data_IF_660461039238
#
_entry.id   IF_660461039238
#
_cell.length_a   1.000
_cell.length_b   1.000
_cell.length_c   1.000
_cell.angle_alpha   90.00
_cell.angle_beta   90.00
_cell.angle_gamma   90.00
#
_symmetry.space_group_name_H-M   'P 1'
#
loop_
_entity.id
_entity.type
_entity.pdbx_description
1 polymer ?
#
# COMPACT_ATOMS: atom_id res chain seq x y z
N UNK A 1 -10.93 9.39 -6.20
CA UNK A 1 -10.71 10.35 -5.26
C UNK A 1 -11.41 11.87 -5.29
N UNK A 2 -11.56 12.56 -4.05
CA UNK A 2 -11.84 13.09 -3.31
C UNK A 2 -12.36 14.26 -4.13
N UNK A 3 -11.39 14.87 -5.08
CA UNK A 3 -11.05 15.76 -6.31
C UNK A 3 -12.12 15.48 -7.38
N UNK A 4 -12.38 14.11 -7.38
CA UNK A 4 -13.40 13.91 -8.94
C UNK A 4 -14.47 13.79 -8.29
N UNK A 5 -15.32 14.02 -6.93
CA UNK A 5 -16.47 14.38 -6.46
C UNK A 5 -17.28 15.29 -7.06
N UNK A 6 -18.51 14.99 -7.40
CA UNK A 6 -19.38 16.03 -8.20
C UNK A 6 -21.12 15.60 -7.64
N UNK A 7 -21.87 16.62 -7.48
CA UNK A 7 -22.95 16.85 -6.77
C UNK A 7 -23.79 16.53 -8.26
N UNK A 8 -24.59 15.21 -7.73
CA UNK A 8 -25.55 14.54 -8.99
C UNK A 8 -26.74 14.46 -8.50
N UNK A 9 -26.89 14.34 -6.96
CA UNK A 9 -28.45 14.00 -6.38
C UNK A 9 -29.20 15.26 -5.41
N UNK A 10 -30.09 15.17 -4.58
CA UNK A 10 -30.68 15.41 -3.63
C UNK A 10 -29.52 16.23 -2.35
N UNK A 11 -29.44 14.55 -2.20
CA UNK A 11 -27.89 14.16 -0.51
C UNK A 11 -26.65 13.06 -1.70
N UNK A 12 -25.37 14.02 -1.51
CA UNK A 12 -24.43 13.42 -1.99
C UNK A 12 -23.28 12.64 -1.01
N UNK A 13 -23.17 11.87 -1.11
CA UNK A 13 -21.95 10.82 -0.44
C UNK A 13 -20.69 10.44 -1.21
N UNK A 14 -19.74 11.20 -0.74
CA UNK A 14 -18.07 11.33 -0.92
C UNK A 14 -17.58 9.86 0.02
N UNK A 15 -17.54 8.83 -0.92
CA UNK A 15 -16.74 7.67 -0.60
C UNK A 15 -15.47 7.67 -1.07
N UNK A 16 -13.99 7.82 0.04
CA UNK A 16 -13.15 7.30 -0.58
C UNK A 16 -12.33 6.23 0.67
N UNK A 17 -11.11 6.11 0.10
CA UNK A 17 -10.00 5.15 0.52
C UNK A 17 -9.08 5.93 1.99
N UNK A 18 -9.74 7.32 2.02
CA UNK A 18 -8.87 8.69 2.69
C UNK A 18 -7.63 8.88 2.25
N UNK A 19 -6.39 8.77 3.22
CA UNK A 19 -5.34 9.29 3.27
C UNK A 19 -4.28 8.48 4.12
N UNK A 20 -3.18 8.13 3.64
CA UNK A 20 -1.69 7.58 4.38
C UNK A 20 -1.08 8.44 4.72
N UNK A 21 -1.32 9.87 3.79
CA UNK A 21 -0.34 10.90 4.69
C UNK A 21 -0.91 11.95 5.81
N UNK A 22 0.06 12.95 6.21
CA UNK A 22 -0.78 13.28 7.40
C UNK A 22 -0.95 14.83 6.96
N UNK A 23 -1.45 15.31 5.77
CA UNK A 23 -1.90 16.14 5.36
C UNK A 23 -2.83 15.81 3.96
N UNK A 24 -3.98 16.76 4.26
CA UNK A 24 -5.12 15.96 3.24
C UNK A 24 -4.62 16.96 1.81
N UNK A 25 -4.81 17.13 0.67
CA UNK A 25 -4.44 17.61 -0.63
C UNK A 25 -5.74 18.35 -0.18
N UNK A 26 -5.09 19.74 -1.14
CA UNK A 26 -6.05 20.92 -1.07
C UNK A 26 -7.52 21.09 -2.06
N UNK A 27 -7.17 19.89 -3.22
CA UNK A 27 -8.33 19.90 -4.12
C UNK A 27 -8.97 18.61 -3.87
N UNK A 28 -8.46 17.91 -2.48
CA UNK A 28 -9.07 16.89 -1.53
C UNK A 28 -10.48 17.44 -0.75
N UNK A 29 -9.90 18.64 -0.04
CA UNK A 29 -10.59 19.43 0.43
C UNK A 29 -11.62 20.45 -0.16
N UNK A 30 -11.65 20.93 -1.17
CA UNK A 30 -12.32 21.23 -2.51
C UNK A 30 -13.99 20.05 -2.71
N UNK A 31 -13.18 18.90 -3.14
CA UNK A 31 -14.11 17.96 -3.20
C UNK A 31 -15.07 17.34 -2.33
N UNK A 32 -14.25 17.19 -1.03
CA UNK A 32 -15.38 16.69 0.08
C UNK A 32 -16.11 17.85 0.46
N UNK A 33 -16.00 19.17 0.58
CA UNK A 33 -16.61 20.06 0.90
C UNK A 33 -18.04 20.34 -0.46
N UNK A 34 -17.90 19.58 -1.69
CA UNK A 34 -18.74 19.40 -2.73
C UNK A 34 -20.04 18.41 -2.54
N UNK A 35 -19.53 17.82 -1.13
CA UNK A 35 -20.35 16.10 -0.62
C UNK A 35 -21.50 16.88 0.71
N UNK A 36 -22.37 16.03 0.68
CA UNK A 36 -23.36 16.30 2.30
C UNK A 36 -22.84 15.74 3.55
N UNK A 37 -21.86 14.14 2.90
CA UNK A 37 -21.28 13.51 3.89
C UNK A 37 -20.40 13.06 3.17
N UNK A 38 -18.99 12.85 3.92
CA UNK A 38 -17.53 12.08 3.47
C UNK A 38 -17.51 10.81 3.84
N UNK A 39 -17.33 9.99 3.92
CA UNK A 39 -17.05 8.53 4.36
C UNK A 39 -15.56 8.07 3.59
N UNK A 40 -14.93 7.58 4.95
CA UNK A 40 -13.56 7.01 4.95
C UNK A 40 -13.03 6.19 5.49
N UNK A 41 -11.50 5.19 5.31
CA UNK A 41 -11.94 3.84 6.25
C UNK A 41 -11.47 3.76 7.03
N UNK A 42 -10.50 4.86 7.78
CA UNK A 42 -10.23 5.28 8.96
C UNK A 42 -9.81 6.43 10.14
N UNK A 43 -10.14 5.83 11.02
CA UNK A 43 -10.21 7.37 12.44
C UNK A 43 -8.83 8.10 11.95
N UNK A 44 -7.67 7.73 11.68
CA UNK A 44 -6.39 8.10 10.92
C UNK A 44 -7.05 9.42 9.73
N UNK A 45 -7.50 8.64 8.73
CA UNK A 45 -8.24 9.63 7.05
C UNK A 45 -9.13 10.60 7.85
N UNK A 46 -9.85 10.35 8.97
CA UNK A 46 -10.91 11.45 9.38
C UNK A 46 -10.43 12.49 10.31
N UNK A 47 -9.25 12.46 11.01
CA UNK A 47 -8.46 13.53 11.70
C UNK A 47 -7.25 14.11 10.63
N UNK A 48 -6.96 13.42 9.57
CA UNK A 48 -6.18 14.11 8.72
C UNK A 48 -7.04 15.03 8.14
N UNK A 49 -7.97 14.76 7.52
CA UNK A 49 -9.03 15.29 6.14
C UNK A 49 -9.48 16.71 7.33
N UNK A 50 -9.89 16.70 8.71
CA UNK A 50 -10.19 17.68 9.43
C UNK A 50 -9.00 18.43 10.31
N UNK A 51 -8.53 18.43 10.30
CA UNK A 51 -7.00 18.54 10.95
C UNK A 51 -6.43 19.45 9.60
N UNK A 52 -6.36 19.28 8.72
CA UNK A 52 -5.59 19.84 7.46
C UNK A 52 -6.31 21.44 7.27
N UNK A 53 -5.75 22.37 7.17
CA UNK A 53 -5.94 23.82 6.09
C UNK A 53 -4.87 24.17 6.02
N UNK A 54 -5.99 24.90 5.07
CA UNK A 54 -4.49 25.74 4.07
C UNK A 54 -5.05 27.39 3.96
N UNK A 55 -3.61 28.20 4.04
CA UNK A 55 -3.85 29.67 3.65
C UNK A 55 -4.70 29.74 2.19
N UNK A 56 -5.47 30.58 2.05
CA UNK A 56 -5.93 30.74 1.01
C UNK A 56 -5.56 32.10 0.29
N UNK A 57 -4.55 32.39 -0.82
CA UNK A 57 -3.74 33.74 -0.74
C UNK A 57 -4.08 34.35 -2.54
N UNK A 58 -4.64 35.30 -2.52
CA UNK A 58 -4.48 35.75 -3.85
C UNK A 58 -3.50 36.11 -4.47
N UNK A 59 -3.91 36.00 -5.70
CA UNK A 59 -2.73 35.31 -6.56
C UNK A 59 -1.88 37.00 -7.25
N UNK A 60 -2.89 37.93 -7.09
CA UNK A 60 -2.38 38.99 -7.70
C UNK A 60 -1.48 40.15 -6.51
N UNK A 61 -1.95 39.79 -5.46
CA UNK A 61 -1.87 40.55 -3.74
C UNK A 61 -1.10 39.38 -3.19
N UNK A 62 -0.48 38.16 -3.05
CA UNK A 62 -0.21 37.41 -1.98
C UNK A 62 -0.26 37.60 -0.67
N UNK A 63 -1.34 38.10 -0.63
CA UNK A 63 -2.42 38.43 0.84
C UNK A 63 -3.34 37.52 0.85
N UNK A 64 -3.35 36.76 2.10
CA UNK A 64 -3.98 35.88 2.68
C UNK A 64 -5.63 36.46 2.43
N UNK A 65 -6.40 35.50 1.86
CA UNK A 65 -7.94 35.81 1.62
C UNK A 65 -8.90 34.64 2.37
N UNK A 66 -8.29 33.94 2.69
CA UNK A 66 -9.57 33.13 3.96
C UNK A 66 -8.72 31.94 4.34
N UNK A 67 -9.10 31.09 4.96
CA UNK A 67 -8.52 29.84 5.13
C UNK A 67 -9.26 28.25 4.39
N UNK A 68 -8.81 27.89 3.96
CA UNK A 68 -9.73 26.24 2.94
C UNK A 68 -9.65 24.91 4.07
N UNK A 69 -10.66 24.35 4.30
CA UNK A 69 -10.21 23.43 5.48
C UNK A 69 -12.16 22.50 4.68
N UNK A 70 -12.17 21.10 5.53
CA UNK A 70 -13.46 20.25 5.28
C UNK A 70 -14.17 20.78 6.52
N UNK A 71 -15.18 21.54 5.62
CA UNK A 71 -16.55 21.81 6.55
C UNK A 71 -17.49 21.06 6.67
N UNK A 72 -17.60 20.06 5.95
CA UNK A 72 -18.76 18.52 5.63
C UNK A 72 -18.12 17.79 6.05
N UNK A 73 -19.53 16.94 7.12
CA UNK A 73 -19.47 15.88 7.88
C UNK A 73 -18.29 14.89 7.28
N UNK A 74 -17.60 14.75 8.37
CA UNK A 74 -16.62 13.47 7.90
C UNK A 74 -16.55 12.17 8.82
N UNK A 75 -17.11 10.79 8.60
CA UNK A 75 -17.42 9.61 8.99
C UNK A 75 -16.21 8.97 8.86
N UNK A 76 -15.90 7.46 9.80
CA UNK A 76 -15.52 6.11 9.23
C UNK A 76 -16.71 5.54 9.27
N UNK A 77 -16.27 4.96 7.78
CA UNK A 77 -16.93 3.91 7.20
C UNK A 77 -15.71 2.77 6.68
N UNK A 78 -15.19 1.60 8.07
CA UNK A 78 -14.33 0.91 8.07
C UNK A 78 -14.73 -0.48 6.76
N UNK A 79 -13.68 -0.26 5.78
CA UNK A 79 -13.94 -1.88 5.20
C UNK A 79 -14.18 -2.91 5.83
N UNK A 80 -15.43 -3.67 4.99
CA UNK A 80 -15.78 -4.65 5.75
C UNK A 80 -14.59 -5.98 5.28
N UNK A 81 -14.61 -6.87 5.90
CA UNK A 81 -14.24 -8.59 5.87
C UNK A 81 -15.57 -9.48 5.43
N UNK A 82 -15.58 -10.28 4.36
CA UNK A 82 -16.66 -11.40 4.10
C UNK A 82 -15.68 -12.78 5.94
N UNK A 83 -15.89 -12.60 6.66
CA UNK A 83 -15.56 -13.98 7.26
C UNK A 83 -16.04 -15.06 7.11
N UNK A 84 -17.46 -15.37 5.93
CA UNK A 84 -17.49 -16.29 5.65
C UNK A 84 -16.94 -17.02 4.20
N UNK A 85 -16.11 -16.07 4.00
CA UNK A 85 -14.70 -16.11 2.38
C UNK A 85 -13.36 -16.33 3.05
N UNK A 86 -12.98 -15.56 4.44
CA UNK A 86 -11.52 -14.83 4.98
C UNK A 86 -11.86 -15.93 6.38
N UNK A 87 -10.98 -16.99 6.71
CA UNK A 87 -11.62 -17.28 8.15
C UNK A 87 -10.17 -18.57 8.12
N UNK A 88 -9.54 -18.66 9.11
CA UNK A 88 -8.65 -19.99 9.39
C UNK A 88 -8.69 -21.05 8.59
N UNK A 89 -8.32 -21.33 7.92
CA UNK A 89 -8.52 -22.43 7.02
C UNK A 89 -7.21 -23.56 7.36
N UNK A 90 -8.11 -25.38 7.52
CA UNK A 90 -6.53 -25.91 7.79
C UNK A 90 -5.62 -25.72 6.56
N UNK A 91 -4.17 -26.01 7.02
CA UNK A 91 -3.04 -25.53 6.31
C UNK A 91 -3.72 -26.81 5.14
N UNK A 92 -3.21 -26.22 3.69
CA UNK A 92 -3.05 -27.00 2.79
C UNK A 92 -1.51 -26.71 2.81
N UNK A 93 -1.04 -27.92 3.04
CA UNK A 93 0.50 -28.67 3.06
C UNK A 93 1.24 -28.20 1.42
N UNK A 94 0.18 -28.80 0.83
CA UNK A 94 0.54 -28.54 -1.03
C UNK A 94 1.37 -27.49 -1.76
N UNK A 95 1.03 -26.39 -1.19
CA UNK A 95 1.07 -25.38 -1.77
C UNK A 95 2.72 -24.85 -0.76
N UNK A 96 3.24 -25.62 0.06
CA UNK A 96 4.09 -25.44 0.73
C UNK A 96 5.07 -26.18 0.58
N UNK A 97 4.73 -27.52 0.24
CA UNK A 97 5.22 -28.60 0.54
C UNK A 97 6.94 -28.42 0.01
N UNK A 98 7.48 -27.58 -0.90
CA UNK A 98 8.76 -27.25 -1.32
C UNK A 98 9.57 -26.51 -0.03
N UNK A 99 9.06 -25.43 0.74
CA UNK A 99 9.49 -24.58 1.88
C UNK A 99 9.69 -26.06 3.14
N UNK A 100 11.22 -25.53 2.79
CA UNK A 100 12.10 -26.34 4.26
C UNK A 100 12.17 -25.28 4.95
N UNK A 101 11.91 -24.28 5.55
CA UNK A 101 12.09 -23.24 6.46
C UNK A 101 11.11 -23.54 7.63
N UNK A 102 11.13 -23.75 9.06
CA UNK A 102 9.90 -23.77 10.23
C UNK A 102 9.14 -22.12 9.99
N UNK A 103 10.00 -21.17 9.76
CA UNK A 103 9.62 -20.02 9.17
C UNK A 103 9.50 -19.15 8.64
N UNK A 104 8.53 -18.94 8.19
CA UNK A 104 8.82 -17.78 6.44
C UNK A 104 8.17 -16.59 6.88
N UNK A 105 8.75 -15.43 6.55
CA UNK A 105 8.07 -13.67 6.31
C UNK A 105 7.07 -13.98 4.94
N UNK A 106 6.26 -14.01 4.82
CA UNK A 106 5.25 -13.76 3.67
C UNK A 106 4.83 -11.70 3.26
N UNK A 107 5.33 -11.77 2.00
CA UNK A 107 5.21 -10.60 1.01
C UNK A 107 3.60 -10.92 0.31
N UNK A 108 2.57 -10.18 0.37
CA UNK A 108 1.63 -10.18 -0.62
C UNK A 108 1.37 -8.86 -1.60
N UNK A 109 1.18 -8.85 -2.97
CA UNK A 109 1.34 -7.36 -3.58
C UNK A 109 2.13 -7.27 -4.95
N UNK A 110 1.30 -6.62 -5.86
CA UNK A 110 2.03 -6.36 -6.81
C UNK A 110 3.49 -5.83 -6.71
N UNK A 111 4.97 -6.22 -7.28
CA UNK A 111 6.34 -5.45 -7.69
C UNK A 111 6.10 -4.60 -9.06
N UNK A 112 6.00 -3.13 -8.92
CA UNK A 112 5.51 -2.45 -9.84
C UNK A 112 6.63 -1.98 -10.32
N UNK A 113 6.63 -1.53 -11.82
CA UNK A 113 7.85 -0.78 -12.18
C UNK A 113 8.71 -0.04 -11.60
N UNK A 114 9.50 -0.05 -11.06
CA UNK A 114 10.28 1.41 -10.92
C UNK A 114 11.81 1.21 -10.42
N UNK A 115 12.76 2.40 -10.70
CA UNK A 115 14.13 1.71 -9.99
C UNK A 115 13.99 1.30 -8.43
N UNK A 116 15.31 1.00 -7.64
CA UNK A 116 15.62 0.12 -6.82
C UNK A 116 15.12 0.89 -5.76
N UNK A 117 13.92 0.85 -5.02
CA UNK A 117 13.46 1.19 -4.23
C UNK A 117 12.83 2.55 -4.00
N UNK A 118 12.18 2.95 -5.25
CA UNK A 118 11.31 3.66 -5.99
C UNK A 118 10.03 3.06 -6.48
N UNK A 119 9.41 1.85 -6.41
CA UNK A 119 8.75 1.23 -6.43
C UNK A 119 7.34 1.30 -5.38
N UNK A 120 6.34 1.50 -5.45
CA UNK A 120 5.32 2.18 -4.27
C UNK A 120 5.24 1.35 -3.32
N UNK A 121 5.64 -0.03 -2.91
CA UNK A 121 5.71 -1.29 -2.39
C UNK A 121 6.61 -1.40 -1.34
N UNK A 122 8.05 -1.08 -2.33
CA UNK A 122 9.56 -1.14 -1.46
C UNK A 122 9.83 -2.40 -2.00
N UNK A 123 9.50 -3.52 -2.56
CA UNK A 123 9.75 -4.68 -2.49
C UNK A 123 11.50 -5.17 -2.76
N UNK A 124 12.29 -4.18 -4.08
CA UNK A 124 13.38 -4.59 -3.57
C UNK A 124 13.92 -4.25 -2.37
N UNK A 125 13.61 -3.23 -1.83
CA UNK A 125 14.19 -2.55 -0.50
C UNK A 125 13.95 -3.78 0.86
N UNK A 126 12.38 -4.25 0.65
CA UNK A 126 12.22 -5.66 1.52
C UNK A 126 12.94 -6.53 1.15
N UNK A 127 13.16 -6.85 0.16
CA UNK A 127 14.15 -8.03 -0.19
C UNK A 127 15.38 -7.98 -0.19
N UNK A 128 16.08 -7.02 -0.09
CA UNK A 128 17.62 -6.40 0.36
C UNK A 128 18.18 -6.67 1.85
N UNK A 129 16.88 -5.84 2.72
CA UNK A 129 17.00 -5.49 4.23
C UNK A 129 16.62 -6.97 4.71
N UNK A 130 15.73 -8.18 4.06
CA UNK A 130 15.43 -9.50 4.56
C UNK A 130 16.71 -10.12 4.31
N UNK A 131 17.39 -10.14 3.36
CA UNK A 131 18.84 -10.76 2.75
C UNK A 131 19.91 -10.26 3.84
N UNK A 132 20.22 -8.98 3.78
CA UNK A 132 21.41 -8.57 4.92
C UNK A 132 20.96 -8.85 6.31
N UNK A 133 19.92 -8.59 6.86
CA UNK A 133 19.69 -9.23 8.07
C UNK A 133 19.66 -10.90 8.56
N UNK A 134 19.36 -11.79 7.73
CA UNK A 134 19.49 -13.02 7.96
C UNK A 134 20.71 -14.11 7.42
N UNK A 135 21.81 -12.97 6.78
CA UNK A 135 22.97 -13.79 5.69
C UNK A 135 23.85 -14.12 6.85
N UNK A 136 24.60 -14.78 6.65
CA UNK A 136 25.82 -15.51 7.60
C UNK A 136 25.05 -16.04 8.63
N UNK A 137 23.46 -16.37 8.96
CA UNK A 137 23.14 -16.93 10.44
C UNK A 137 23.63 -18.24 10.48
N UNK A 138 24.07 -18.80 11.49
CA UNK A 138 24.46 -20.38 11.88
C UNK A 138 23.36 -21.08 12.16
N UNK A 139 22.21 -20.20 12.92
CA UNK A 139 20.96 -20.86 13.20
C UNK A 139 19.76 -21.04 12.09
N UNK A 140 18.79 -21.72 12.34
CA UNK A 140 18.05 -21.74 10.96
C UNK A 140 17.41 -20.55 10.34
N UNK A 141 17.50 -20.25 9.50
CA UNK A 141 17.12 -19.01 8.73
C UNK A 141 16.21 -19.14 8.55
N UNK A 142 15.16 -18.25 8.52
CA UNK A 142 13.48 -17.92 7.56
C UNK A 142 14.19 -17.82 6.61
N UNK A 143 12.91 -18.23 6.14
CA UNK A 143 12.20 -17.55 4.02
C UNK A 143 11.68 -16.61 4.14
N UNK A 144 11.53 -16.33 2.96
CA UNK A 144 10.71 -14.81 2.36
C UNK A 144 10.07 -15.27 1.32
N UNK A 145 8.71 -15.34 1.42
CA UNK A 145 7.65 -15.83 0.36
C UNK A 145 7.25 -14.89 -0.34
N UNK A 146 7.65 -14.52 -1.19
CA UNK A 146 7.03 -13.64 -1.93
C UNK A 146 5.75 -13.97 -3.15
N UNK A 147 4.51 -13.63 -2.39
CA UNK A 147 3.37 -13.80 -3.35
C UNK A 147 3.08 -12.42 -4.22
N UNK A 148 3.60 -12.32 -5.63
CA UNK A 148 3.71 -11.15 -6.45
C UNK A 148 3.68 -11.45 -7.72
N UNK A 149 3.04 -10.28 -8.39
CA UNK A 149 3.96 -10.44 -9.71
C UNK A 149 3.59 -8.89 -10.19
N UNK A 150 4.42 -8.16 -11.70
CA UNK A 150 4.39 -7.11 -11.99
C UNK A 150 3.27 -6.34 -12.64
N UNK A 151 2.77 -7.12 -13.63
CA UNK A 151 1.55 -7.04 -14.19
C UNK A 151 0.43 -7.82 -14.79
N UNK A 152 1.18 -9.14 -14.71
CA UNK A 152 0.06 -10.52 -15.22
C UNK A 152 0.21 -11.54 -14.99
N UNK A 153 -0.13 -12.55 -15.54
CA UNK A 153 0.08 -13.95 -14.37
C UNK A 153 1.33 -14.72 -16.02
N UNK A 154 1.36 -14.09 -16.59
CA UNK A 154 2.99 -14.65 -17.75
C UNK A 154 3.98 -15.51 -17.50
N UNK A 155 4.24 -16.41 -17.91
CA UNK A 155 5.76 -16.60 -17.98
C UNK A 155 6.77 -15.35 -18.00
N UNK A 156 6.61 -14.73 -18.80
CA UNK A 156 7.35 -13.26 -19.05
C UNK A 156 7.80 -12.74 -17.84
N UNK A 157 5.90 -12.23 -17.67
CA UNK A 157 6.49 -12.03 -16.05
C UNK A 157 6.75 -12.47 -14.99
N UNK A 158 6.86 -13.62 -14.91
CA UNK A 158 7.16 -14.56 -13.77
C UNK A 158 8.58 -14.13 -13.91
N UNK A 159 9.52 -14.47 -15.14
CA UNK A 159 11.13 -14.68 -15.30
C UNK A 159 10.97 -13.19 -15.04
N UNK A 160 10.61 -12.07 -15.65
CA UNK A 160 10.82 -10.59 -14.95
C UNK A 160 11.37 -10.87 -13.36
N UNK A 161 9.92 -11.66 -12.67
CA UNK A 161 10.19 -10.59 -11.29
C UNK A 161 11.55 -11.99 -10.80
N UNK A 162 11.66 -12.62 -11.45
CA UNK A 162 12.85 -13.91 -11.09
C UNK A 162 14.45 -12.94 -11.15
N UNK A 163 14.09 -12.70 -12.11
CA UNK A 163 15.48 -11.23 -12.62
C UNK A 163 15.66 -10.40 -11.68
N UNK A 164 14.67 -10.15 -11.24
CA UNK A 164 14.77 -8.68 -10.08
C UNK A 164 15.26 -9.28 -8.78
N UNK A 165 14.62 -10.27 -8.56
CA UNK A 165 14.99 -11.06 -7.67
C UNK A 165 16.59 -11.51 -7.20
N UNK A 166 16.74 -11.49 -8.33
CA UNK A 166 18.55 -12.43 -8.79
C UNK A 166 19.44 -11.04 -8.31
N UNK A 167 18.84 -10.01 -9.03
CA UNK A 167 19.69 -8.64 -8.93
C UNK A 167 19.88 -8.26 -7.95
N UNK A 168 18.94 -7.87 -7.12
CA UNK A 168 18.71 -7.53 -5.62
C UNK A 168 19.55 -8.98 -4.71
N UNK A 169 19.52 -9.85 -4.88
CA UNK A 169 20.79 -11.20 -4.44
C UNK A 169 22.04 -11.11 -4.60
N UNK A 170 22.38 -10.50 -5.80
CA UNK A 170 23.65 -10.14 -6.43
C UNK A 170 24.08 -8.90 -5.51
N UNK A 171 23.20 -7.90 -5.08
CA UNK A 171 23.88 -6.66 -4.39
C UNK A 171 24.35 -7.19 -2.89
N UNK A 172 24.34 -8.89 -2.28
CA UNK A 172 23.94 -8.77 -0.98
C UNK A 172 24.72 -10.29 -1.22
N UNK A 173 26.24 -10.07 -0.47
CA UNK A 173 27.34 -11.11 -0.74
C UNK A 173 27.19 -12.31 0.17
N UNK A 174 27.37 -13.33 0.71
CA UNK A 174 27.42 -14.21 1.92
C UNK A 174 26.84 -15.26 1.35
N UNK A 175 26.42 -15.97 2.60
CA UNK A 175 25.28 -17.24 2.89
C UNK A 175 23.92 -16.98 3.18
N UNK A 176 23.30 -16.68 2.08
CA UNK A 176 21.55 -15.83 1.81
C UNK A 176 20.95 -16.59 2.63
N UNK A 177 19.21 -16.16 3.29
CA UNK A 177 18.33 -16.95 3.00
C UNK A 177 17.75 -17.38 2.00
N UNK A 178 16.47 -18.36 1.75
CA UNK A 178 15.93 -18.56 0.79
C UNK A 178 14.85 -17.66 0.59
N UNK A 179 14.57 -17.54 -0.93
CA UNK A 179 13.32 -16.71 -1.52
C UNK A 179 12.24 -17.46 -2.14
N UNK A 180 11.07 -17.49 -2.09
CA UNK A 180 10.87 -18.57 -2.84
C UNK A 180 9.41 -17.47 -3.13
N UNK A 181 8.99 -17.44 -4.40
CA UNK A 181 8.32 -17.18 -5.64
C UNK A 181 7.01 -17.52 -5.39
N UNK A 182 5.54 -17.09 -5.33
CA UNK A 182 4.57 -17.25 -5.12
C UNK A 182 3.98 -16.46 -6.64
N UNK A 183 4.13 -16.99 -7.86
CA UNK A 183 3.90 -15.66 -9.38
C UNK A 183 2.58 -16.15 -8.93
N UNK A 184 1.20 -14.88 -9.15
CA UNK A 184 -0.09 -15.12 -9.28
C UNK A 184 -1.16 -14.08 -8.58
#
# INVERSE_FOLDING_TARGET
VPNEFQRVGKFNIGVSAGIETTIYPGDFIEGSNRMDLNLVSSEHSKKVALNTQFDKVDKNTNQKIGTIKVEKPVEVLFEGLDLNKYYKKPQNSELLKDIKEDFCFLYTGHWLPGNFGEDRKNVATLIKTFLKTFKGSKKKKPALILKTNRVNYSLLDKEGVLKDINRVKDQVSGNLPNIYLLHG
#
